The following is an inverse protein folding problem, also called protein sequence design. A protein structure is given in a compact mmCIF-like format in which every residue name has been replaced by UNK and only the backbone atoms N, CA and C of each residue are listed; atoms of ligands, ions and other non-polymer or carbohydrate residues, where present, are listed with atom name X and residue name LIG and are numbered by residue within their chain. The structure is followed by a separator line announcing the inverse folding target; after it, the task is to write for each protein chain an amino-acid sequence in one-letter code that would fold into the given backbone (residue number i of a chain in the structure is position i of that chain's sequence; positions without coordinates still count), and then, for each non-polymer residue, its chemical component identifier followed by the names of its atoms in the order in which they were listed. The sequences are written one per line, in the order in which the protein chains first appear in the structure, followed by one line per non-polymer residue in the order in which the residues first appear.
data_IF_934675244319
#
_entry.id   IF_934675244319
#
_cell.length_a   1.000
_cell.length_b   1.000
_cell.length_c   1.000
_cell.angle_alpha   90.00
_cell.angle_beta   90.00
_cell.angle_gamma   90.00
#
_symmetry.space_group_name_H-M   'P 1'
#
loop_
_entity.id
_entity.type
_entity.pdbx_description
1 polymer ?
#
# COMPACT_ATOMS: atom_id res chain seq x y z
N UNK A 1 12.58 -6.71 38.41
CA UNK A 1 13.27 -6.01 37.43
C UNK A 1 12.54 -5.85 36.32
N UNK A 2 11.79 -4.56 35.91
CA UNK A 2 11.10 -4.12 34.69
C UNK A 2 12.26 -4.31 33.46
N UNK A 3 11.51 -5.11 32.46
CA UNK A 3 12.09 -5.05 31.15
C UNK A 3 12.64 -3.50 30.72
N UNK A 4 13.73 -3.81 30.34
CA UNK A 4 14.47 -2.92 29.24
C UNK A 4 13.67 -1.23 28.53
N UNK A 5 13.79 -0.15 28.03
CA UNK A 5 13.27 0.44 27.50
C UNK A 5 13.64 -0.06 25.37
N UNK A 6 14.59 -0.64 25.56
CA UNK A 6 15.24 -1.46 23.92
C UNK A 6 14.42 -2.53 24.25
N UNK A 7 14.31 -3.56 24.32
CA UNK A 7 13.23 -4.88 24.84
C UNK A 7 11.93 -4.53 24.23
N UNK A 8 11.42 -3.59 25.27
CA UNK A 8 10.39 -3.04 25.17
C UNK A 8 9.97 -2.47 23.50
N UNK A 9 11.04 -1.67 23.10
CA UNK A 9 11.03 -1.44 21.77
C UNK A 9 11.07 -2.39 20.69
N UNK A 10 11.60 -3.28 20.87
CA UNK A 10 11.98 -4.59 19.80
C UNK A 10 10.52 -5.23 19.96
N UNK A 11 9.99 -5.24 20.81
CA UNK A 11 8.07 -5.61 20.92
C UNK A 11 7.74 -5.25 20.06
N UNK A 12 7.46 -3.81 20.30
CA UNK A 12 6.58 -2.65 19.63
C UNK A 12 6.78 -3.02 18.14
N UNK A 13 8.10 -2.80 17.74
CA UNK A 13 8.37 -2.98 16.34
C UNK A 13 8.29 -4.32 15.56
N UNK A 14 8.32 -5.57 16.30
CA UNK A 14 7.84 -6.96 15.54
C UNK A 14 6.61 -7.24 15.62
N UNK A 15 6.19 -6.22 17.00
CA UNK A 15 4.59 -6.89 16.58
C UNK A 15 3.77 -5.98 15.38
N UNK A 16 4.55 -4.73 15.29
CA UNK A 16 3.63 -3.82 14.31
C UNK A 16 4.41 -4.70 12.52
N UNK A 17 5.90 -5.26 12.58
CA UNK A 17 5.63 -5.63 11.15
C UNK A 17 5.08 -7.32 11.32
N UNK A 18 4.44 -7.84 12.58
CA UNK A 18 3.65 -9.26 12.32
C UNK A 18 2.66 -8.69 11.83
N UNK A 19 1.90 -7.84 12.08
CA UNK A 19 0.33 -7.32 11.91
C UNK A 19 0.84 -6.89 10.29
N UNK A 20 2.04 -5.98 9.54
CA UNK A 20 2.14 -5.95 8.37
C UNK A 20 2.32 -7.30 7.90
N UNK A 21 2.27 -8.17 7.68
CA UNK A 21 2.52 -9.83 7.38
C UNK A 21 1.23 -9.75 6.31
N UNK A 22 0.22 -9.68 6.46
CA UNK A 22 -1.19 -9.91 5.86
C UNK A 22 -1.29 -8.66 4.36
N UNK A 23 0.03 -7.66 4.29
CA UNK A 23 0.24 -7.38 3.21
C UNK A 23 0.39 -8.00 1.55
N UNK A 24 1.35 -8.87 2.20
CA UNK A 24 2.01 -9.45 1.72
C UNK A 24 1.40 -10.06 -0.09
N UNK A 25 0.15 -10.84 0.80
CA UNK A 25 -0.70 -11.73 0.04
C UNK A 25 -1.49 -10.59 -0.79
N UNK A 26 -2.29 -9.57 -0.17
CA UNK A 26 -2.82 -8.73 -1.01
C UNK A 26 -1.82 -8.31 -2.14
N UNK A 27 -0.82 -7.77 -2.32
CA UNK A 27 -0.53 -7.50 -3.35
C UNK A 27 -0.16 -8.39 -3.93
N UNK A 28 0.28 -9.51 -3.99
CA UNK A 28 -0.11 -10.13 -4.86
C UNK A 28 -1.41 -10.77 -6.17
N UNK A 29 -2.17 -10.73 -4.68
CA UNK A 29 -4.06 -10.88 -5.22
C UNK A 29 -4.16 -9.56 -6.16
N UNK A 30 -3.96 -8.13 -5.79
CA UNK A 30 -3.73 -6.83 -6.57
C UNK A 30 -3.43 -7.27 -7.47
N UNK A 31 -2.06 -7.09 -7.58
CA UNK A 31 -1.82 -7.31 -9.55
C UNK A 31 -2.33 -8.47 -10.17
N UNK A 32 -2.60 -9.38 -9.57
CA UNK A 32 -3.45 -10.80 -10.27
C UNK A 32 -4.45 -10.24 -11.22
N UNK A 33 -5.60 -9.06 -10.36
CA UNK A 33 -6.11 -8.72 -10.90
C UNK A 33 -6.25 -7.28 -11.64
N UNK A 34 -4.92 -6.82 -11.46
CA UNK A 34 -4.45 -5.82 -12.44
C UNK A 34 -4.44 -5.79 -13.90
N UNK A 35 -3.74 -7.46 -13.53
CA UNK A 35 -3.43 -8.21 -15.04
C UNK A 35 -4.77 -8.76 -15.67
N UNK A 36 -5.54 -9.34 -15.01
CA UNK A 36 -6.67 -9.54 -15.89
C UNK A 36 -7.69 -8.13 -16.22
N UNK A 37 -8.14 -7.44 -15.64
CA UNK A 37 -8.40 -5.95 -16.17
C UNK A 37 -7.72 -5.46 -17.14
N UNK A 38 -6.07 -5.62 -17.21
CA UNK A 38 -5.61 -5.06 -18.46
C UNK A 38 -5.59 -5.73 -19.53
N UNK A 39 -6.49 -7.19 -19.79
CA UNK A 39 -6.94 -7.88 -20.39
C UNK A 39 -8.27 -8.07 -20.80
N UNK A 40 -9.02 -7.99 -20.24
CA UNK A 40 -10.46 -7.65 -20.31
C UNK A 40 -10.22 -5.85 -21.02
N UNK A 41 -9.83 -4.82 -20.77
CA UNK A 41 -9.62 -3.69 -21.45
C UNK A 41 -9.27 -4.18 -22.59
N UNK A 42 -7.82 -4.57 -23.16
CA UNK A 42 -7.77 -4.86 -24.08
C UNK A 42 -8.88 -5.32 -25.22
N UNK A 43 -9.13 -6.46 -24.54
CA UNK A 43 -10.51 -7.27 -25.26
C UNK A 43 -11.78 -6.04 -25.70
N UNK A 44 -12.13 -5.34 -24.49
CA UNK A 44 -13.24 -4.49 -24.66
C UNK A 44 -12.71 -3.41 -25.86
N UNK A 45 -11.65 -3.15 -25.62
CA UNK A 45 -11.16 -1.81 -26.82
C UNK A 45 -10.93 -2.38 -28.05
N UNK A 46 -10.83 -3.46 -28.34
CA UNK A 46 -10.79 -4.79 -29.71
C UNK A 46 -11.90 -4.46 -30.43
N UNK A 47 -13.20 -4.89 -29.79
CA UNK A 47 -14.66 -5.66 -29.89
C UNK A 47 -15.32 -4.21 -30.02
N UNK A 48 -15.14 -3.56 -28.89
CA UNK A 48 -15.71 -2.20 -28.34
C UNK A 48 -16.53 -1.79 -29.91
N UNK A 49 -16.45 -1.52 -30.83
CA UNK A 49 -17.52 -1.35 -32.34
C UNK A 49 -18.41 -1.74 -32.39
N UNK A 50 -18.78 -2.61 -32.18
CA UNK A 50 -19.67 -3.89 -32.00
C UNK A 50 -20.84 -3.49 -30.73
N UNK A 51 -21.02 -3.57 -29.92
CA UNK A 51 -21.65 -2.59 -28.81
C UNK A 51 -22.63 -4.52 -28.23
N UNK A 52 -22.13 -5.66 -28.26
CA UNK A 52 -22.67 -6.58 -28.49
C UNK A 52 -22.58 -7.04 -27.03
N UNK A 53 -23.71 -8.58 -26.36
CA UNK A 53 -23.59 -8.74 -25.05
C UNK A 53 -22.20 -9.20 -24.24
N UNK A 54 -21.49 -9.61 -25.63
CA UNK A 54 -20.25 -10.34 -25.42
C UNK A 54 -18.88 -9.13 -24.35
N UNK A 55 -19.49 -8.11 -25.27
CA UNK A 55 -18.77 -6.60 -24.99
C UNK A 55 -18.97 -6.25 -23.66
N UNK A 56 -20.38 -5.91 -23.10
CA UNK A 56 -20.82 -6.09 -22.27
C UNK A 56 -20.65 -6.75 -20.87
N UNK A 57 -20.79 -8.28 -21.30
CA UNK A 57 -20.28 -8.60 -19.90
C UNK A 57 -18.53 -8.49 -19.57
N UNK A 58 -17.73 -8.26 -20.65
CA UNK A 58 -16.62 -8.04 -20.51
C UNK A 58 -15.81 -6.99 -19.72
N UNK A 59 -16.91 -6.03 -20.03
CA UNK A 59 -17.44 -4.40 -18.94
C UNK A 59 -17.42 -5.13 -17.78
N UNK A 60 -18.84 -5.59 -17.28
CA UNK A 60 -18.76 -5.92 -16.08
C UNK A 60 -17.84 -7.03 -15.04
N UNK A 61 -17.47 -7.59 -15.99
CA UNK A 61 -16.05 -8.68 -15.42
C UNK A 61 -15.17 -7.39 -14.90
N UNK A 62 -14.67 -6.51 -15.57
CA UNK A 62 -13.82 -5.72 -15.59
C UNK A 62 -14.49 -4.66 -14.35
N UNK A 63 -15.57 -4.36 -14.39
CA UNK A 63 -15.61 -3.53 -13.21
C UNK A 63 -15.93 -4.32 -11.51
N UNK A 64 -15.99 -5.64 -11.66
CA UNK A 64 -15.96 -6.58 -10.89
C UNK A 64 -14.66 -6.97 -10.08
N UNK A 65 -13.93 -6.96 -10.98
CA UNK A 65 -12.37 -6.63 -10.83
C UNK A 65 -11.86 -5.30 -9.98
N UNK A 66 -12.38 -4.13 -10.81
CA UNK A 66 -12.10 -3.06 -9.78
C UNK A 66 -12.82 -2.86 -8.32
N UNK A 67 -13.89 -3.27 -8.11
CA UNK A 67 -14.46 -3.44 -6.86
C UNK A 67 -13.49 -4.18 -6.14
N UNK A 68 -13.16 -5.55 -6.72
CA UNK A 68 -12.26 -6.39 -5.70
C UNK A 68 -11.50 -6.01 -5.01
N UNK A 69 -10.37 -4.67 -6.12
CA UNK A 69 -9.16 -4.17 -5.76
C UNK A 69 -9.61 -3.20 -4.86
N UNK A 70 -10.82 -2.55 -4.80
CA UNK A 70 -11.56 -1.32 -3.72
C UNK A 70 -11.47 -1.90 -2.27
N UNK A 71 -11.75 -3.36 -2.64
CA UNK A 71 -12.33 -4.32 -1.12
C UNK A 71 -10.11 -4.47 -0.81
N UNK A 72 -9.32 -4.88 -1.40
CA UNK A 72 -8.43 -4.86 -0.75
C UNK A 72 -7.32 -3.66 -0.52
N UNK A 73 -7.48 -2.50 -1.12
CA UNK A 73 -6.84 -1.55 -0.92
C UNK A 73 -7.54 -0.52 0.30
N UNK A 74 -8.64 -0.82 0.85
CA UNK A 74 -9.38 -0.48 2.00
C UNK A 74 -9.00 -1.77 2.90
N UNK A 75 -8.59 -2.70 2.87
CA UNK A 75 -8.52 -4.16 3.67
C UNK A 75 -6.55 -3.58 4.14
N UNK A 76 -6.04 -3.06 2.80
CA UNK A 76 -4.52 -2.70 3.33
C UNK A 76 -4.44 -1.46 4.16
N UNK A 77 -5.07 -0.39 4.01
CA UNK A 77 -5.27 0.41 4.85
C UNK A 77 -5.50 -0.14 6.77
N UNK A 78 -6.62 -0.64 6.50
CA UNK A 78 -6.94 -1.42 7.54
C UNK A 78 -5.61 -1.81 8.78
N UNK A 79 -4.83 -3.02 7.96
CA UNK A 79 -3.63 -3.42 8.01
C UNK A 79 -2.20 -2.28 8.95
N UNK A 80 -2.63 -1.56 7.96
CA UNK A 80 -1.64 -0.59 8.11
C UNK A 80 -1.74 0.42 9.64
N UNK A 81 -3.05 0.81 9.50
CA UNK A 81 -3.77 1.39 10.75
C UNK A 81 -3.04 0.28 11.74
N UNK A 82 -3.76 -0.72 12.18
CA UNK A 82 -3.16 -1.78 13.11
C UNK A 82 -1.95 -1.49 13.55
N UNK A 83 -1.06 -1.59 12.70
CA UNK A 83 0.17 -1.87 12.24
C UNK A 83 1.01 -0.12 13.25
N UNK A 84 0.64 0.76 13.06
CA UNK A 84 0.69 1.89 13.62
C UNK A 84 0.15 2.09 14.83
N UNK A 85 -0.54 1.46 15.34
CA UNK A 85 -1.33 1.62 16.62
C UNK A 85 -0.26 0.19 17.30
N UNK A 86 0.45 -0.24 17.20
CA UNK A 86 1.27 -1.32 18.04
C UNK A 86 2.42 -0.24 18.16
N UNK A 87 3.00 0.78 17.66
CA UNK A 87 3.89 1.53 17.61
C UNK A 87 3.48 2.72 18.33
N UNK A 88 2.23 3.25 19.64
CA UNK A 88 1.81 4.13 19.85
C UNK A 88 2.55 4.42 21.08
N UNK A 89 3.17 3.21 21.98
CA UNK A 89 4.03 3.00 22.89
C UNK A 89 5.76 3.39 22.71
N UNK A 90 6.12 3.67 21.12
CA UNK A 90 7.29 3.58 20.96
C UNK A 90 8.17 5.10 21.34
N UNK A 91 7.59 5.83 21.34
CA UNK A 91 7.91 7.36 22.00
C UNK A 91 8.18 7.58 23.40
N UNK A 92 8.04 6.97 23.87
CA UNK A 92 7.53 6.21 25.43
C UNK A 92 8.64 5.87 25.99
N UNK A 93 9.44 4.52 25.44
CA UNK A 93 10.11 3.70 25.52
C UNK A 93 10.97 4.62 25.14
N UNK A 94 11.68 5.19 24.11
CA UNK A 94 12.41 6.25 23.95
C UNK A 94 13.04 6.97 24.39
N UNK A 95 12.18 8.08 25.15
CA UNK A 95 12.24 9.08 26.10
C UNK A 95 13.48 7.98 27.47
N UNK A 96 13.03 6.84 27.48
CA UNK A 96 13.61 6.10 28.36
C UNK A 96 14.92 5.58 28.17
N UNK A 97 15.34 5.69 27.26
CA UNK A 97 16.99 5.11 27.05
C UNK A 97 17.75 6.23 27.36
N UNK A 98 19.03 5.78 28.33
CA UNK A 98 19.72 6.81 28.64
C UNK A 98 20.80 6.58 27.92
N UNK A 99 21.22 5.86 26.99
CA UNK A 99 22.42 5.53 25.94
C UNK A 99 22.03 6.07 24.76
N UNK A 100 22.77 7.77 24.69
CA UNK A 100 22.43 8.49 23.91
C UNK A 100 22.87 8.21 22.21
N UNK A 101 23.37 7.18 22.04
CA UNK A 101 23.77 6.53 20.48
C UNK A 101 22.32 5.84 19.91
N UNK A 102 21.90 5.08 21.37
CA UNK A 102 20.96 3.86 20.78
C UNK A 102 19.53 5.25 20.79
N UNK A 103 19.59 6.23 21.69
CA UNK A 103 18.52 6.99 21.62
C UNK A 103 18.02 7.85 20.42
N UNK A 104 19.51 7.64 19.92
CA UNK A 104 19.00 8.74 18.32
C UNK A 104 19.16 7.92 17.52
N UNK A 105 19.18 6.52 17.44
CA UNK A 105 19.13 5.90 16.02
C UNK A 105 17.54 5.05 16.33
N UNK A 106 17.04 5.01 17.52
CA UNK A 106 15.59 4.37 17.99
C UNK A 106 14.55 6.14 17.62
N UNK A 107 14.99 7.23 17.18
CA UNK A 107 14.10 8.28 17.30
C UNK A 107 14.60 8.44 15.73
N UNK A 108 15.40 8.13 15.26
CA UNK A 108 15.83 7.85 13.39
C UNK A 108 14.73 6.75 13.34
N UNK A 109 14.94 5.58 13.58
CA UNK A 109 13.40 4.45 13.24
C UNK A 109 12.23 4.99 13.66
N UNK A 110 12.20 5.83 14.41
CA UNK A 110 10.54 6.19 14.54
C UNK A 110 10.13 7.21 13.77
N UNK A 111 11.00 8.06 12.96
CA UNK A 111 11.03 9.25 11.97
C UNK A 111 10.23 8.49 10.62
N UNK A 112 11.65 7.41 10.15
CA UNK A 112 11.44 6.83 8.74
C UNK A 112 10.05 6.02 9.04
N UNK A 113 10.06 5.04 10.42
CA UNK A 113 8.09 4.82 10.19
C UNK A 113 7.24 5.73 10.28
N UNK A 114 7.03 6.87 10.82
CA UNK A 114 6.29 8.17 10.35
C UNK A 114 6.37 8.48 9.26
N UNK A 115 7.30 8.58 8.62
CA UNK A 115 7.12 9.03 7.13
C UNK A 115 6.83 8.06 6.06
N UNK A 116 7.17 6.94 6.35
CA UNK A 116 6.35 5.38 5.62
C UNK A 116 5.33 5.62 5.82
N UNK A 117 4.64 5.72 6.49
CA UNK A 117 3.28 5.52 6.71
C UNK A 117 2.50 6.64 6.05
N UNK A 118 3.14 8.10 6.32
CA UNK A 118 2.17 9.06 5.41
C UNK A 118 2.62 9.10 3.88
N UNK A 119 3.57 8.15 3.39
CA UNK A 119 3.68 7.96 2.10
C UNK A 119 2.43 6.83 1.87
N UNK A 120 2.39 5.70 2.47
CA UNK A 120 1.33 4.84 2.67
C UNK A 120 -0.09 5.62 2.56
N UNK A 121 0.05 6.30 3.60
CA UNK A 121 -1.69 7.44 3.25
C UNK A 121 -1.79 8.00 2.17
N UNK A 122 -0.73 8.98 1.17
CA UNK A 122 -0.80 9.04 0.00
C UNK A 122 -1.42 7.77 -0.97
N UNK A 123 -0.47 6.91 -1.34
CA UNK A 123 -0.52 5.94 -2.36
C UNK A 123 -1.97 5.48 -1.88
N UNK A 124 -2.78 4.86 -0.92
CA UNK A 124 -4.21 4.65 -0.62
C UNK A 124 -4.66 5.49 -0.70
N UNK A 125 -4.65 6.42 -1.13
CA UNK A 125 -5.59 7.64 -1.53
C UNK A 125 -5.77 8.04 -3.03
N UNK A 126 -4.21 7.93 -3.83
CA UNK A 126 -4.58 7.54 -5.16
C UNK A 126 -4.93 6.85 -5.49
N UNK A 127 -4.43 5.56 -4.91
CA UNK A 127 -5.46 4.18 -5.71
C UNK A 127 -7.25 4.59 -5.14
N UNK A 128 -7.68 4.73 -4.67
CA UNK A 128 -8.82 5.08 -4.57
C UNK A 128 -9.65 6.22 -5.70
N UNK A 129 -8.63 6.91 -5.92
CA UNK A 129 -8.92 8.17 -7.05
C UNK A 129 -9.22 6.96 -7.99
N UNK A 130 -7.86 6.79 -8.41
CA UNK A 130 -7.76 5.32 -9.54
C UNK A 130 -8.62 4.52 -9.88
N UNK A 131 -9.17 3.91 -8.86
CA UNK A 131 -10.39 2.80 -9.01
C UNK A 131 -11.45 3.52 -9.41
N UNK A 132 -11.42 4.77 -8.62
CA UNK A 132 -13.05 5.58 -9.12
C UNK A 132 -13.15 5.75 -10.12
N UNK A 133 -11.89 6.50 -11.25
CA UNK A 133 -11.75 7.15 -12.13
C UNK A 133 -11.91 5.75 -13.38
N UNK A 134 -11.33 4.62 -13.06
CA UNK A 134 -11.09 3.51 -13.88
C UNK A 134 -12.76 2.73 -13.71
N UNK A 135 -13.58 2.73 -12.58
CA UNK A 135 -14.70 2.56 -12.64
C UNK A 135 -15.91 3.56 -13.75
N UNK A 136 -15.78 4.52 -13.72
CA UNK A 136 -16.40 5.46 -14.47
C UNK A 136 -16.04 5.57 -15.64
N UNK A 137 -14.88 5.15 -16.08
CA UNK A 137 -14.16 4.67 -17.47
C UNK A 137 -15.07 3.45 -18.43
N UNK A 138 -15.21 2.67 -17.07
CA UNK A 138 -16.10 1.28 -17.99
C UNK A 138 -17.51 1.52 -17.99
N UNK A 139 -17.91 2.63 -16.65
CA UNK A 139 -19.32 2.71 -16.73
C UNK A 139 -19.90 3.42 -17.66
N UNK A 140 -18.67 4.55 -18.66
CA UNK A 140 -18.64 4.95 -20.06
C UNK A 140 -18.68 3.94 -21.15
N UNK A 141 -17.94 3.42 -21.28
CA UNK A 141 -18.03 2.22 -22.31
C UNK A 141 -19.36 1.49 -22.68
N UNK A 142 -20.02 1.42 -21.31
CA UNK A 142 -20.91 0.28 -21.38
C UNK A 142 -22.32 1.68 -22.35
N UNK A 143 -22.01 2.88 -22.30
CA UNK A 143 -22.93 3.87 -23.10
C UNK A 143 -22.85 3.44 -24.74
N UNK A 144 -23.80 3.81 -25.15
CA UNK A 144 -24.06 4.08 -26.51
C UNK A 144 -23.64 5.30 -26.48
N UNK A 145 -23.58 6.46 -26.52
CA UNK A 145 -23.65 7.96 -26.77
C UNK A 145 -22.39 8.72 -26.26
N UNK A 146 -21.40 7.54 -25.58
CA UNK A 146 -20.12 8.22 -25.22
C UNK A 146 -19.34 8.45 -26.39
N UNK A 147 -18.61 9.59 -26.09
CA UNK A 147 -17.68 10.33 -27.33
C UNK A 147 -16.40 9.57 -26.51
N UNK A 148 -15.62 9.28 -28.05
CA UNK A 148 -14.00 8.85 -27.99
C UNK A 148 -13.24 9.83 -26.96
N UNK A 149 -13.95 11.72 -26.99
CA UNK A 149 -12.85 12.16 -26.31
C UNK A 149 -13.06 12.21 -24.39
N UNK A 150 -14.32 11.86 -24.18
CA UNK A 150 -14.33 11.42 -23.08
C UNK A 150 -13.60 10.79 -22.38
N UNK A 151 -13.76 9.40 -23.15
CA UNK A 151 -12.98 7.97 -22.64
C UNK A 151 -11.35 8.25 -23.10
N UNK A 152 -11.26 9.43 -23.88
CA UNK A 152 -9.33 9.66 -23.66
C UNK A 152 -9.41 10.18 -22.32
N UNK A 153 -9.91 11.46 -21.79
CA UNK A 153 -9.59 12.52 -20.46
C UNK A 153 -9.61 11.28 -19.60
N UNK A 154 -10.40 10.07 -19.80
CA UNK A 154 -10.66 9.68 -18.44
C UNK A 154 -9.32 8.54 -18.00
N UNK A 155 -9.02 7.84 -19.65
CA UNK A 155 -7.87 6.96 -19.68
C UNK A 155 -6.30 8.65 -19.04
N UNK A 156 -6.05 9.23 -19.90
CA UNK A 156 -5.35 10.12 -19.32
C UNK A 156 -5.77 10.34 -17.97
N UNK A 157 -6.55 10.54 -17.31
CA UNK A 157 -6.20 10.80 -15.37
C UNK A 157 -6.21 9.69 -15.03
N UNK A 158 -6.45 8.68 -15.41
CA UNK A 158 -6.00 7.54 -14.72
C UNK A 158 -4.07 7.02 -14.83
N UNK A 159 -4.09 7.45 -15.78
CA UNK A 159 -2.52 7.15 -16.27
C UNK A 159 -1.62 7.99 -15.48
N UNK A 160 -2.00 9.37 -15.15
CA UNK A 160 -1.42 10.53 -14.65
C UNK A 160 -1.49 10.02 -13.02
N UNK A 161 -2.70 9.44 -12.69
CA UNK A 161 -3.10 8.93 -11.31
C UNK A 161 -1.87 7.92 -10.74
N UNK A 162 -1.69 6.60 -11.75
CA UNK A 162 -0.55 5.58 -11.68
C UNK A 162 0.53 6.15 -11.68
N UNK A 163 1.01 6.98 -12.56
CA UNK A 163 2.05 7.69 -12.47
C UNK A 163 2.64 8.43 -11.10
N UNK A 164 1.84 8.86 -10.35
CA UNK A 164 2.16 9.61 -9.14
C UNK A 164 2.15 8.56 -8.08
N UNK A 165 0.99 7.48 -8.17
CA UNK A 165 1.04 6.14 -7.40
C UNK A 165 2.23 5.44 -7.67
N UNK A 166 2.94 5.39 -8.97
CA UNK A 166 3.97 4.52 -8.98
C UNK A 166 5.38 5.60 -8.57
N UNK A 167 5.41 6.31 -8.03
CA UNK A 167 6.49 7.63 -7.40
C UNK A 167 6.18 7.35 -5.94
N UNK A 168 5.06 7.74 -5.40
CA UNK A 168 4.73 7.47 -3.82
C UNK A 168 5.50 5.77 -3.65
N UNK A 169 5.16 4.72 -4.42
CA UNK A 169 5.25 3.46 -4.12
C UNK A 169 6.80 3.28 -4.01
N UNK A 170 7.89 3.94 -4.71
CA UNK A 170 9.35 4.39 -4.76
C UNK A 170 10.13 4.87 -3.42
N UNK A 171 8.97 5.63 -3.09
CA UNK A 171 9.69 6.09 -1.60
C UNK A 171 9.11 5.45 -0.50
N UNK A 172 7.70 4.91 -0.88
CA UNK A 172 7.56 3.80 0.55
C UNK A 172 8.69 2.61 0.33
N UNK A 173 9.07 1.77 -0.66
CA UNK A 173 10.00 0.75 -1.13
C UNK A 173 11.29 2.08 -0.45
N UNK A 174 11.72 2.86 -0.57
CA UNK A 174 12.96 3.65 0.06
C UNK A 174 13.05 3.53 1.71
N UNK A 175 11.81 4.30 2.19
CA UNK A 175 11.27 4.29 3.53
C UNK A 175 11.00 2.95 4.59
N UNK A 176 10.78 1.60 3.70
CA UNK A 176 10.89 0.52 3.89
C UNK A 176 12.33 -0.06 4.27
N UNK A 177 13.14 -0.12 3.33
CA UNK A 177 14.12 -0.04 3.51
C UNK A 177 15.33 0.34 4.35
N UNK A 178 14.96 1.93 4.53
CA UNK A 178 15.85 2.50 5.70
C UNK A 178 15.35 2.10 7.28
N UNK A 179 14.26 1.62 7.16
CA UNK A 179 13.53 1.10 8.31
C UNK A 179 13.82 -0.28 8.80
N UNK A 180 14.06 -0.73 8.02
CA UNK A 180 14.55 -2.23 8.21
C UNK A 180 16.10 -2.06 8.78
N UNK A 181 16.86 -1.35 8.01
CA UNK A 181 18.24 -1.17 8.26
C UNK A 181 18.31 -0.18 9.76
N UNK A 182 17.60 0.42 10.11
CA UNK A 182 17.79 1.10 11.31
C UNK A 182 17.43 0.18 12.52
N UNK A 183 16.25 -0.59 12.25
CA UNK A 183 16.40 -1.39 12.85
C UNK A 183 17.10 -2.32 13.94
N UNK A 184 17.42 -2.94 12.46
CA UNK A 184 18.87 -4.26 12.56
C UNK A 184 19.84 -3.42 13.04
N UNK A 185 20.51 -2.42 12.75
CA UNK A 185 21.43 -1.78 13.55
C UNK A 185 21.08 -1.43 14.79
N UNK A 186 19.24 -0.65 15.09
CA UNK A 186 19.69 -0.66 16.61
C UNK A 186 19.99 -1.82 17.44
N UNK A 187 19.37 -2.87 17.09
CA UNK A 187 19.34 -4.34 17.43
C UNK A 187 20.77 -4.33 17.94
N UNK A 188 21.65 -4.64 16.71
CA UNK A 188 22.30 -4.99 17.01
C UNK A 188 23.52 -4.42 17.87
N UNK A 189 23.11 -3.03 18.22
CA UNK A 189 24.13 -2.08 18.99
C UNK A 189 23.35 -2.17 20.47
N UNK A 190 21.83 -2.52 20.59
CA UNK A 190 21.09 -2.78 21.68
C UNK A 190 21.98 -3.87 21.96
N UNK A 191 22.49 -5.12 21.39
CA UNK A 191 22.52 -6.50 22.02
C UNK A 191 21.31 -7.07 21.93
N UNK A 192 19.98 -6.65 21.42
CA UNK A 192 18.92 -7.63 21.37
C UNK A 192 19.27 -9.01 20.62
N UNK A 193 18.63 -9.82 21.21
CA UNK A 193 18.65 -11.46 20.86
C UNK A 193 17.67 -11.39 19.87
N UNK A 194 17.93 -11.45 18.48
CA UNK A 194 16.82 -11.64 17.87
C UNK A 194 16.40 -13.41 17.66
N UNK A 195 14.81 -13.75 17.78
CA UNK A 195 14.48 -15.05 17.92
C UNK A 195 14.63 -15.30 16.31
N UNK A 196 15.33 -15.90 16.06
CA UNK A 196 15.35 -16.83 14.65
C UNK A 196 14.24 -17.58 14.38
N UNK A 197 13.23 -17.26 13.60
CA UNK A 197 11.81 -17.59 13.01
C UNK A 197 12.48 -19.09 12.66
N UNK A 198 12.29 -20.11 13.31
CA UNK A 198 12.32 -21.76 12.95
C UNK A 198 10.82 -22.05 11.73
#
# INVERSE_FOLDING_TARGET
MGAKPEDQLYVAFENAANQEKALFDNVKTFEQLETKEQELYNQIIQEGKEQNEGVIQKIEQAIATVNEREKLVKDEKDVLEKAQKETASVHSYIDKIEDKKLKNQAEKVEEVYKNRYEVFQKINNSYKEELIAEKELYEKLKGKETKLKEIGEKVKTINTLNEETLKEKEKFNQYTKEYNEGKLKFYEDAKIKIKEKK
#
